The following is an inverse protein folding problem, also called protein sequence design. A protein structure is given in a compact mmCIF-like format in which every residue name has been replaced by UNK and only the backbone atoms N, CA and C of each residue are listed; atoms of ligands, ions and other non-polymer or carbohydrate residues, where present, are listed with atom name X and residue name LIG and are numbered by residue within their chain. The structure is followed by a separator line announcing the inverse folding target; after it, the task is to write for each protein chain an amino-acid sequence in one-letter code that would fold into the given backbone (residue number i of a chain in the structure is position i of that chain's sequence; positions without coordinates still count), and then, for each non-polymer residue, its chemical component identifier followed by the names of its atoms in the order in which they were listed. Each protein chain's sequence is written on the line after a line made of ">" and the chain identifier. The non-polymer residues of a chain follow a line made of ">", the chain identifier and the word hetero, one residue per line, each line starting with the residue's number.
data_IF_620763556953
#
_entry.id   IF_620763556953
#
_cell.length_a   1.000
_cell.length_b   1.000
_cell.length_c   1.000
_cell.angle_alpha   90.00
_cell.angle_beta   90.00
_cell.angle_gamma   90.00
#
_symmetry.space_group_name_H-M   'P 1'
#
loop_
_entity.id
_entity.type
_entity.pdbx_description
1 polymer ?
#
# COMPACT_ATOMS: atom_id res chain seq x y z
N UNK A 1 -25.98 9.18 -3.75
CA UNK A 1 -25.63 8.72 -5.09
C UNK A 1 -23.97 7.35 -4.51
N UNK A 2 -23.47 6.77 -5.66
CA UNK A 2 -22.40 6.06 -4.88
C UNK A 2 -21.34 6.89 -6.03
N UNK A 3 -20.26 6.56 -5.62
CA UNK A 3 -19.24 7.24 -6.22
C UNK A 3 -18.17 5.96 -6.30
N UNK A 4 -17.65 5.78 -7.55
CA UNK A 4 -16.47 4.97 -7.89
C UNK A 4 -15.30 5.18 -7.64
N UNK A 5 -14.57 4.44 -7.02
CA UNK A 5 -13.10 4.77 -6.56
C UNK A 5 -12.36 3.85 -7.39
N UNK A 6 -11.26 4.36 -7.61
CA UNK A 6 -9.94 2.97 -8.24
C UNK A 6 -8.79 3.40 -7.95
N UNK A 7 -7.73 2.96 -8.04
CA UNK A 7 -6.44 2.86 -7.03
C UNK A 7 -5.52 3.12 -8.33
N UNK A 8 -4.30 4.15 -7.79
CA UNK A 8 -3.27 4.18 -9.06
C UNK A 8 -1.83 3.03 -8.75
N UNK A 9 -2.14 2.69 -7.25
CA UNK A 9 -1.31 1.59 -7.41
C UNK A 9 -1.93 0.19 -6.74
N UNK A 10 -1.56 -1.04 -7.09
CA UNK A 10 -1.66 -2.43 -6.62
C UNK A 10 -0.59 -3.44 -6.81
N UNK A 11 -0.67 -4.22 -6.65
CA UNK A 11 0.60 -5.57 -6.58
C UNK A 11 0.01 -7.14 -6.19
N UNK A 12 0.60 -7.76 -6.50
CA UNK A 12 0.20 -9.32 -5.94
C UNK A 12 0.19 -10.10 -4.65
N UNK A 13 -0.30 -9.00 -3.73
CA UNK A 13 -0.58 -9.65 -2.17
C UNK A 13 -1.67 -10.53 -2.13
N UNK A 14 -2.53 -10.50 -3.01
CA UNK A 14 -4.12 -11.35 -2.49
C UNK A 14 -3.41 -12.42 -2.58
N UNK A 15 -2.36 -13.08 -3.25
CA UNK A 15 -2.36 -14.78 -3.35
C UNK A 15 -1.67 -15.63 -1.80
N UNK A 16 -1.87 -15.89 -1.07
CA UNK A 16 -1.92 -16.44 -0.09
C UNK A 16 -0.50 -17.34 0.07
N UNK A 17 -0.63 -18.50 -1.29
CA UNK A 17 0.29 -19.62 -1.53
C UNK A 17 1.78 -18.86 -2.03
N UNK A 18 1.69 -17.50 -2.19
CA UNK A 18 2.73 -17.22 -3.38
C UNK A 18 3.01 -15.72 -2.60
N UNK A 19 2.89 -15.46 -1.33
CA UNK A 19 3.15 -14.31 -1.03
C UNK A 19 4.65 -13.93 -0.74
N UNK A 20 4.98 -12.54 -1.32
CA UNK A 20 6.46 -12.14 -1.50
C UNK A 20 6.84 -11.93 -0.33
N UNK A 21 8.19 -11.97 -0.51
CA UNK A 21 9.42 -11.24 0.55
C UNK A 21 8.71 -10.11 1.19
N UNK A 22 9.40 -9.93 2.39
CA UNK A 22 9.23 -8.32 2.76
C UNK A 22 9.68 -7.28 2.49
N UNK A 23 11.34 -7.62 1.54
CA UNK A 23 11.98 -6.42 1.12
C UNK A 23 11.42 -5.85 -0.47
N UNK A 24 10.99 -7.17 -1.32
CA UNK A 24 10.13 -7.27 -2.27
C UNK A 24 8.94 -6.57 -2.50
N UNK A 25 8.39 -6.64 -1.41
CA UNK A 25 6.20 -5.79 -1.22
C UNK A 25 7.22 -4.59 -0.51
N UNK A 26 8.00 -4.20 0.41
CA UNK A 26 8.27 -2.70 0.75
C UNK A 26 8.87 -1.74 -0.49
N UNK A 27 9.76 -2.59 -1.32
CA UNK A 27 10.60 -1.97 -2.50
C UNK A 27 9.43 -2.10 -3.50
N UNK A 28 8.17 -2.45 -3.47
CA UNK A 28 7.49 -2.37 -4.70
C UNK A 28 6.19 -1.06 -4.34
N UNK A 29 5.87 -1.54 -2.91
CA UNK A 29 4.70 -0.19 -2.34
C UNK A 29 5.79 0.85 -2.54
N UNK A 30 6.75 0.60 -2.01
CA UNK A 30 7.52 2.58 -1.53
C UNK A 30 7.87 3.04 -3.11
N UNK A 31 8.55 2.45 -3.84
CA UNK A 31 9.00 2.75 -5.30
C UNK A 31 7.56 3.27 -5.77
N UNK A 32 6.39 3.21 -5.76
CA UNK A 32 5.09 3.35 -6.72
C UNK A 32 4.60 4.68 -5.75
N UNK A 33 5.54 5.48 -4.92
CA UNK A 33 4.75 6.83 -3.84
C UNK A 33 5.08 7.75 -4.89
N UNK A 34 3.70 8.22 -5.43
CA UNK A 34 3.30 10.18 -5.59
C UNK A 34 2.64 10.35 -5.12
N UNK A 35 2.34 11.77 -4.99
CA UNK A 35 1.28 12.73 -4.98
C UNK A 35 -0.09 12.45 -5.66
N UNK A 36 -0.55 12.20 -4.22
CA UNK A 36 -2.02 11.77 -4.34
C UNK A 36 -2.27 10.05 -4.89
N UNK A 37 -1.08 9.35 -4.83
CA UNK A 37 -1.35 8.38 -4.58
C UNK A 37 -2.66 7.77 -3.81
N UNK A 38 -3.10 6.39 -4.48
CA UNK A 38 -4.32 5.55 -4.29
C UNK A 38 -3.87 3.80 -3.92
N UNK A 39 -3.57 3.68 -2.98
CA UNK A 39 -3.14 1.87 -2.57
C UNK A 39 -4.28 0.93 -2.33
N UNK A 40 -4.39 0.22 -3.27
CA UNK A 40 -4.98 -1.12 -3.09
C UNK A 40 -4.08 -2.14 -2.77
N UNK A 41 -4.64 -2.52 -1.45
CA UNK A 41 -4.02 -3.64 -0.52
C UNK A 41 -5.12 -4.43 0.00
N UNK A 42 -4.98 -5.72 -0.08
CA UNK A 42 -5.18 -6.83 0.50
C UNK A 42 -4.92 -7.12 1.96
N UNK A 43 -6.15 -7.60 3.12
CA UNK A 43 -5.75 -7.63 4.41
C UNK A 43 -5.23 -9.27 4.61
N UNK A 44 -5.54 -9.87 3.49
CA UNK A 44 -4.88 -11.68 2.97
C UNK A 44 -3.44 -11.50 3.68
N UNK A 45 -2.72 -10.81 3.20
CA UNK A 45 -1.64 -10.84 3.24
C UNK A 45 -0.82 -10.69 4.31
N UNK A 46 0.35 -12.00 4.73
CA UNK A 46 0.93 -11.65 6.16
C UNK A 46 2.18 -10.71 5.74
N UNK A 47 2.34 -10.90 4.57
CA UNK A 47 3.81 -10.02 4.31
C UNK A 47 3.56 -8.48 4.50
N UNK A 48 2.11 -7.88 3.86
CA UNK A 48 1.53 -6.64 3.74
C UNK A 48 1.27 -6.33 5.85
N UNK A 49 0.76 -7.31 6.67
CA UNK A 49 0.99 -6.84 7.83
C UNK A 49 2.12 -6.24 8.63
N UNK A 50 3.25 -7.65 8.25
CA UNK A 50 4.35 -7.41 8.63
C UNK A 50 4.96 -6.12 8.31
N UNK A 51 4.87 -5.24 7.10
CA UNK A 51 5.73 -4.58 6.43
C UNK A 51 4.72 -2.96 6.54
N UNK A 52 3.37 -2.66 6.76
CA UNK A 52 2.39 -1.89 7.01
C UNK A 52 3.24 -0.57 7.92
N UNK A 53 3.31 -1.06 9.18
CA UNK A 53 4.21 0.33 10.14
C UNK A 53 5.41 0.82 8.88
N UNK A 54 6.30 0.23 8.71
CA UNK A 54 7.73 0.72 8.10
C UNK A 54 7.38 1.18 6.74
N UNK A 55 6.31 1.17 5.58
CA UNK A 55 5.75 1.43 5.04
C UNK A 55 5.24 3.10 4.91
N UNK A 56 4.14 3.29 6.33
CA UNK A 56 3.46 4.24 6.60
C UNK A 56 4.60 5.38 7.40
N UNK A 57 5.91 4.64 8.11
CA UNK A 57 6.68 5.42 8.51
C UNK A 57 7.53 6.10 7.50
N UNK A 58 7.93 5.33 6.39
CA UNK A 58 8.70 6.14 4.94
C UNK A 58 7.40 7.08 4.71
N UNK A 59 6.45 6.71 4.27
CA UNK A 59 5.87 7.79 3.61
C UNK A 59 5.68 9.41 4.67
N UNK A 60 5.75 9.36 5.70
CA UNK A 60 5.89 10.55 7.03
C UNK A 60 6.74 11.16 6.70
N UNK A 61 7.99 10.25 6.83
CA UNK A 61 9.50 10.57 6.53
C UNK A 61 10.13 11.78 5.49
N UNK A 62 8.90 11.58 4.37
CA UNK A 62 9.02 11.81 2.97
C UNK A 62 8.32 13.11 3.06
N UNK A 63 7.67 13.25 4.08
CA UNK A 63 6.39 14.74 4.01
C UNK A 63 5.24 13.96 3.31
N UNK A 64 4.67 12.66 2.96
CA UNK A 64 3.65 12.17 2.90
C UNK A 64 2.74 12.39 4.09
N UNK A 65 1.28 12.57 3.96
CA UNK A 65 0.30 12.64 4.86
C UNK A 65 -0.73 11.56 3.89
N UNK A 66 -0.91 10.52 5.58
CA UNK A 66 -2.05 9.53 4.88
C UNK A 66 -3.32 10.02 5.10
N UNK A 67 -4.54 9.89 4.06
CA UNK A 67 -6.03 10.16 4.37
C UNK A 67 -6.51 9.26 3.97
N UNK A 68 -8.34 9.29 4.28
CA UNK A 68 -9.13 8.80 4.04
C UNK A 68 -9.68 9.34 2.87
N UNK A 69 -10.56 8.60 1.88
CA UNK A 69 -10.87 8.92 0.85
C UNK A 69 -12.22 9.79 0.87
N UNK A 70 -12.74 9.63 2.20
CA UNK A 70 -13.97 10.06 2.39
C UNK A 70 -13.22 11.51 2.96
N UNK A 71 -13.42 12.49 2.33
CA UNK A 71 -13.22 14.28 2.38
C UNK A 71 -13.92 14.90 2.26
#
# INVERSE_FOLDING_TARGET
>A
GYDTVLWSFAYNDWNTDAQPDRDTAYRRITSATHNGAVYLLHAVSKTNTAILPDVIDYWLDNGYTVKSISG
#
